data_IF_517838474704
#
_entry.id   IF_517838474704
#
_cell.length_a   1.000
_cell.length_b   1.000
_cell.length_c   1.000
_cell.angle_alpha   90.00
_cell.angle_beta   90.00
_cell.angle_gamma   90.00
#
_symmetry.space_group_name_H-M   'P 1'
#
loop_
_entity.id
_entity.type
_entity.pdbx_description
1 polymer ?
#
# COMPACT_ATOMS: atom_id res chain seq x y z
N UNK A 1 -3.91 -12.44 24.71
CA UNK A 1 -4.93 -13.03 24.48
C UNK A 1 -5.96 -11.75 23.60
N UNK A 2 -6.35 -10.93 23.82
CA UNK A 2 -7.47 -10.01 23.43
C UNK A 2 -6.43 -9.70 21.91
N UNK A 3 -5.55 -9.59 21.71
CA UNK A 3 -5.30 -8.88 20.50
C UNK A 3 -4.94 -9.98 19.49
N UNK A 4 -4.53 -11.26 19.99
CA UNK A 4 -4.69 -12.65 18.93
C UNK A 4 -5.74 -13.10 18.51
N UNK A 5 -7.28 -12.58 19.53
CA UNK A 5 -8.37 -13.01 18.68
C UNK A 5 -8.62 -12.11 17.71
N UNK A 6 -8.26 -11.16 17.37
CA UNK A 6 -8.59 -9.52 16.26
C UNK A 6 -7.83 -9.97 15.21
N UNK A 7 -6.64 -10.98 15.71
CA UNK A 7 -5.59 -10.92 14.68
C UNK A 7 -6.09 -12.10 13.09
N UNK A 8 -5.97 -12.08 12.48
CA UNK A 8 -6.07 -13.71 11.61
C UNK A 8 -4.71 -13.87 11.47
N UNK A 9 -4.63 -14.91 11.57
CA UNK A 9 -3.16 -15.58 11.61
C UNK A 9 -1.95 -15.72 10.41
N UNK A 10 -2.55 -15.00 9.09
CA UNK A 10 -2.54 -14.68 7.88
C UNK A 10 -1.57 -13.35 8.35
N UNK A 11 -2.13 -12.69 9.12
CA UNK A 11 -1.44 -11.07 8.93
C UNK A 11 -0.25 -10.84 9.71
N UNK A 12 0.70 -11.82 9.22
CA UNK A 12 2.58 -11.65 9.70
C UNK A 12 2.84 -10.57 10.14
N UNK A 13 2.32 -9.06 9.53
CA UNK A 13 2.77 -7.76 9.78
C UNK A 13 2.10 -7.31 11.06
N UNK A 14 1.17 -7.10 11.35
CA UNK A 14 0.51 -6.85 12.55
C UNK A 14 0.86 -7.86 13.87
N UNK A 15 1.28 -9.23 13.45
CA UNK A 15 1.61 -9.88 14.62
C UNK A 15 2.86 -9.95 15.13
N UNK A 16 3.80 -9.56 14.24
CA UNK A 16 5.43 -9.08 13.35
C UNK A 16 5.51 -8.04 14.79
N UNK A 17 4.61 -6.66 14.53
CA UNK A 17 4.46 -5.76 15.40
C UNK A 17 3.85 -5.74 16.43
N UNK A 18 2.92 -6.61 17.07
CA UNK A 18 2.40 -7.05 18.34
C UNK A 18 3.16 -7.38 19.14
N UNK A 19 4.21 -8.85 18.39
CA UNK A 19 5.33 -9.41 19.73
C UNK A 19 6.46 -8.43 19.67
N UNK A 20 7.05 -7.48 18.45
CA UNK A 20 8.27 -6.20 19.22
C UNK A 20 7.86 -5.43 19.90
N UNK A 21 6.42 -4.78 20.10
CA UNK A 21 6.13 -3.94 20.88
C UNK A 21 6.13 -4.32 22.22
N UNK A 22 5.37 -5.77 22.83
CA UNK A 22 5.37 -6.75 23.96
C UNK A 22 7.29 -6.88 24.07
N UNK A 23 8.03 -6.83 23.15
CA UNK A 23 9.39 -7.42 23.65
C UNK A 23 10.03 -6.93 24.23
N UNK A 24 9.52 -5.56 23.20
CA UNK A 24 10.29 -3.82 23.71
C UNK A 24 9.53 -3.44 25.18
N UNK A 25 8.37 -3.00 25.39
CA UNK A 25 7.79 -2.70 26.56
C UNK A 25 7.61 -3.05 27.63
N UNK A 26 7.58 -4.62 27.56
CA UNK A 26 6.85 -6.00 28.09
C UNK A 26 5.36 -5.62 28.45
N UNK A 27 4.72 -4.83 27.87
CA UNK A 27 3.27 -4.62 27.70
C UNK A 27 2.57 -5.37 26.39
N UNK A 28 1.21 -5.64 26.39
CA UNK A 28 0.64 -5.84 25.00
C UNK A 28 0.24 -4.87 24.67
N UNK A 29 0.36 -4.74 23.19
CA UNK A 29 0.17 -3.49 22.66
C UNK A 29 -1.27 -2.86 22.32
N UNK A 30 -2.24 -3.97 22.82
CA UNK A 30 -3.62 -3.74 23.49
C UNK A 30 -3.63 -3.33 24.40
N UNK A 31 -3.33 -3.94 25.56
CA UNK A 31 -2.93 -2.08 27.06
C UNK A 31 -2.50 -0.85 26.62
N UNK A 32 -1.67 -1.13 25.52
CA UNK A 32 -1.02 0.54 25.22
C UNK A 32 -1.82 1.74 24.58
N UNK A 33 -2.63 0.62 23.77
CA UNK A 33 -3.63 1.30 23.01
C UNK A 33 -4.75 1.92 23.61
N UNK A 34 -5.10 1.12 24.71
CA UNK A 34 -6.15 1.60 25.73
C UNK A 34 -5.88 2.78 27.02
N UNK A 35 -4.39 2.36 27.17
CA UNK A 35 -4.15 3.82 27.95
C UNK A 35 -3.51 4.91 26.99
N UNK A 36 -3.54 5.14 26.03
CA UNK A 36 -3.93 6.24 25.22
C UNK A 36 -4.99 6.88 25.26
N UNK A 37 -5.51 7.89 26.01
CA UNK A 37 -6.60 8.43 25.51
C UNK A 37 -6.07 9.73 24.78
N UNK A 38 -6.54 9.03 23.77
CA UNK A 38 -6.07 9.96 22.53
C UNK A 38 -7.03 11.53 22.75
N UNK A 39 -6.32 12.35 23.42
CA UNK A 39 -6.55 13.70 23.07
C UNK A 39 -7.35 14.11 21.77
N UNK A 40 -8.74 14.44 22.04
CA UNK A 40 -8.84 15.06 20.82
C UNK A 40 -8.29 16.51 20.57
N UNK A 41 -7.84 15.96 18.81
CA UNK A 41 -7.34 17.52 18.28
C UNK A 41 -8.10 18.66 18.61
N UNK A 42 -7.70 19.61 18.79
CA UNK A 42 -8.49 21.25 19.18
C UNK A 42 -9.48 21.76 18.04
N UNK A 43 -9.51 20.99 16.94
CA UNK A 43 -10.03 21.02 15.85
C UNK A 43 -11.60 20.03 15.79
N UNK A 44 -12.81 21.45 15.17
CA UNK A 44 -13.80 20.46 14.48
C UNK A 44 -13.35 19.64 13.18
N UNK A 45 -13.20 18.49 12.96
CA UNK A 45 -13.11 17.59 11.55
C UNK A 45 -13.74 18.37 10.66
N UNK A 46 -14.36 17.99 9.65
CA UNK A 46 -14.71 18.09 8.09
C UNK A 46 -14.73 16.83 7.49
N UNK A 47 -15.32 15.91 7.55
CA UNK A 47 -14.72 14.62 6.22
C UNK A 47 -15.57 15.22 5.43
N UNK A 48 -14.93 15.13 3.85
CA UNK A 48 -15.20 15.15 2.48
C UNK A 48 -14.66 14.17 1.81
N UNK A 49 -15.25 12.93 1.61
CA UNK A 49 -15.16 11.95 0.49
C UNK A 49 -15.85 12.38 -1.02
N UNK A 50 -14.93 12.61 -1.97
CA UNK A 50 -15.16 12.55 -3.27
C UNK A 50 -15.17 11.87 -3.90
N UNK A 51 -15.90 11.28 -4.17
CA UNK A 51 -16.23 9.47 -4.97
C UNK A 51 -17.39 9.78 -6.11
N UNK A 52 -16.78 9.24 -7.23
CA UNK A 52 -17.59 8.80 -8.60
C UNK A 52 -18.85 7.97 -7.45
N UNK A 53 -20.26 8.14 -8.55
CA UNK A 53 -21.67 7.61 -8.47
C UNK A 53 -21.09 6.02 -8.75
N UNK A 54 -20.62 6.23 -10.05
CA UNK A 54 -20.44 5.00 -10.60
C UNK A 54 -18.98 4.06 -10.77
N UNK A 55 -18.64 3.26 -10.20
CA UNK A 55 -17.58 2.01 -10.23
C UNK A 55 -16.90 1.74 -11.71
N UNK A 56 -18.44 1.78 -12.69
CA UNK A 56 -17.06 1.58 -13.84
C UNK A 56 -16.83 2.94 -14.16
N UNK A 57 -17.21 4.28 -14.17
CA UNK A 57 -16.40 5.09 -14.49
C UNK A 57 -15.41 5.39 -13.70
N UNK A 58 -15.12 4.94 -12.75
CA UNK A 58 -13.62 5.30 -11.21
C UNK A 58 -12.76 4.27 -12.17
N UNK A 59 -12.88 3.11 -12.72
CA UNK A 59 -12.58 1.85 -13.46
C UNK A 59 -11.80 2.37 -14.68
N UNK A 60 -12.37 3.35 -15.92
CA UNK A 60 -12.02 3.67 -16.93
C UNK A 60 -11.25 4.72 -16.36
N UNK A 61 -11.10 5.29 -15.45
CA UNK A 61 -10.68 6.40 -15.47
C UNK A 61 -9.27 6.06 -14.70
N UNK A 62 -8.91 5.07 -13.97
CA UNK A 62 -7.79 4.11 -13.27
C UNK A 62 -6.89 3.62 -15.00
N UNK A 63 -7.53 2.95 -15.52
CA UNK A 63 -6.95 2.53 -16.67
C UNK A 63 -6.39 3.36 -17.41
N UNK A 64 -7.06 4.88 -17.61
CA UNK A 64 -6.24 5.70 -18.99
C UNK A 64 -5.70 6.44 -18.16
N UNK A 65 -5.25 6.72 -16.49
CA UNK A 65 -4.93 7.95 -15.78
C UNK A 65 -3.36 6.24 -16.13
N UNK A 66 -3.59 4.74 -15.56
CA UNK A 66 -2.26 4.10 -15.93
C UNK A 66 -1.74 4.22 -17.16
N UNK A 67 -2.25 4.22 -18.10
CA UNK A 67 -1.83 3.78 -19.66
C UNK A 67 -1.08 5.42 -20.29
N UNK A 68 -1.67 6.58 -19.73
CA UNK A 68 -1.01 7.93 -19.39
C UNK A 68 0.21 8.02 -18.85
N UNK A 69 0.18 7.58 -17.18
CA UNK A 69 1.82 7.36 -17.19
C UNK A 69 2.63 6.61 -17.36
N UNK A 70 2.75 5.18 -18.16
CA UNK A 70 3.25 4.42 -18.80
C UNK A 70 3.49 5.68 -20.08
N UNK A 71 2.83 5.93 -20.62
CA UNK A 71 3.62 6.62 -22.21
C UNK A 71 4.09 7.84 -21.42
N UNK A 72 4.10 8.68 -20.13
CA UNK A 72 5.19 9.41 -19.74
C UNK A 72 6.24 9.01 -18.76
N UNK A 73 6.35 7.72 -19.51
CA UNK A 73 7.94 6.64 -18.82
C UNK A 73 8.12 6.35 -17.21
N UNK A 74 7.11 6.09 -16.77
CA UNK A 74 7.14 5.16 -15.55
C UNK A 74 8.01 4.26 -15.64
N UNK A 75 8.25 3.37 -16.44
CA UNK A 75 9.02 2.45 -16.63
C UNK A 75 10.83 3.06 -16.43
N UNK A 76 10.83 3.73 -16.94
CA UNK A 76 12.45 4.67 -17.12
C UNK A 76 12.43 5.28 -15.77
N UNK A 77 11.19 5.67 -15.46
CA UNK A 77 11.34 5.98 -13.85
C UNK A 77 11.73 5.31 -12.90
N UNK A 78 11.20 4.26 -13.04
CA UNK A 78 11.90 3.12 -12.01
C UNK A 78 13.07 2.14 -12.03
N UNK A 79 13.00 2.46 -13.19
CA UNK A 79 14.63 1.81 -14.05
C UNK A 79 15.71 3.34 -13.37
N UNK A 80 15.62 4.37 -13.38
CA UNK A 80 16.33 5.05 -13.01
C UNK A 80 16.47 5.43 -11.53
N UNK A 81 15.57 5.12 -10.71
CA UNK A 81 15.42 4.85 -8.93
C UNK A 81 16.27 3.76 -8.82
N UNK A 82 16.21 2.53 -9.46
CA UNK A 82 17.15 1.60 -8.89
C UNK A 82 18.47 1.40 -9.34
N UNK A 83 19.02 2.62 -10.35
CA UNK A 83 20.44 2.85 -10.75
C UNK A 83 20.74 4.13 -9.50
N UNK A 84 20.11 5.09 -9.17
CA UNK A 84 20.10 5.93 -8.23
C UNK A 84 20.77 5.67 -6.63
N UNK A 85 19.51 4.76 -6.55
CA UNK A 85 19.69 4.06 -5.26
C UNK A 85 19.52 2.62 -4.58
N UNK A 86 20.06 2.37 -3.42
CA UNK A 86 19.95 0.90 -3.09
C UNK A 86 18.40 0.42 -2.26
N UNK A 87 17.79 0.08 -3.48
CA UNK A 87 16.46 -0.57 -3.35
C UNK A 87 16.19 -1.97 -3.37
N UNK A 88 15.02 -2.45 -2.42
CA UNK A 88 14.60 -3.44 -2.35
C UNK A 88 13.08 -3.62 -2.82
N UNK A 89 12.59 -4.54 -3.03
CA UNK A 89 11.03 -4.94 -3.71
C UNK A 89 10.13 -4.67 -1.96
N UNK A 90 10.79 -4.94 -1.15
CA UNK A 90 9.98 -5.06 0.25
C UNK A 90 10.02 -3.46 1.08
N UNK A 91 10.96 -2.71 0.06
CA UNK A 91 10.98 -1.08 0.68
C UNK A 91 9.08 -1.02 0.77
N UNK A 92 8.74 0.15 1.32
CA UNK A 92 7.49 0.54 1.53
C UNK A 92 7.46 1.39 0.20
N UNK A 93 8.23 2.44 -0.09
CA UNK A 93 8.19 2.92 -1.86
C UNK A 93 7.68 2.18 -2.82
N UNK A 94 8.53 0.92 -3.24
CA UNK A 94 8.46 0.17 -4.07
C UNK A 94 7.58 -0.84 -3.66
N UNK A 95 6.94 -0.62 -3.44
CA UNK A 95 5.53 -1.95 -2.69
C UNK A 95 4.40 -1.00 -3.24
N UNK A 96 4.61 0.21 -3.81
CA UNK A 96 3.38 1.27 -3.83
C UNK A 96 2.64 1.07 -5.43
N UNK A 97 1.65 0.69 -5.83
CA UNK A 97 1.07 0.59 -6.83
C UNK A 97 1.76 1.23 -8.25
N UNK A 98 2.35 0.53 -9.49
CA UNK A 98 2.72 1.08 -10.13
C UNK A 98 3.90 0.77 -10.26
N UNK A 99 4.92 0.93 -9.32
CA UNK A 99 6.23 0.73 -8.95
C UNK A 99 6.49 -1.03 -8.77
N UNK A 100 5.43 -1.55 -7.41
CA UNK A 100 5.49 -2.71 -7.61
C UNK A 100 5.53 -3.95 -8.95
N UNK A 101 4.68 -3.56 -9.69
CA UNK A 101 4.39 -3.70 -11.13
C UNK A 101 5.43 -4.16 -12.14
N UNK A 102 5.85 -2.56 -12.35
CA UNK A 102 7.14 -2.13 -13.16
C UNK A 102 8.35 -3.18 -12.54
N UNK A 103 8.86 -3.35 -11.10
CA UNK A 103 9.60 -3.63 -10.50
C UNK A 103 9.55 -5.40 -10.91
N UNK A 104 8.52 -5.89 -10.84
CA UNK A 104 8.19 -7.41 -11.12
C UNK A 104 8.79 -7.78 -12.36
N UNK A 105 8.27 -7.21 -13.35
CA UNK A 105 8.30 -7.40 -15.02
C UNK A 105 9.85 -6.90 -15.22
N UNK A 106 10.85 -6.14 -14.80
CA UNK A 106 12.05 -5.40 -15.29
C UNK A 106 12.71 -6.64 -14.25
N UNK A 107 12.63 -7.57 -13.34
CA UNK A 107 13.23 -8.71 -12.87
C UNK A 107 12.37 -9.86 -13.37
N UNK A 108 11.99 -9.64 -14.56
CA UNK A 108 11.46 -11.02 -15.05
C UNK A 108 9.83 -12.35 -14.05
N UNK A 109 9.77 -11.37 -13.12
CA UNK A 109 8.96 -12.27 -12.68
C UNK A 109 7.41 -12.18 -13.52
N UNK A 110 7.19 -11.33 -13.86
CA UNK A 110 5.79 -11.11 -14.74
C UNK A 110 6.06 -10.75 -15.83
N UNK A 111 5.14 -11.11 -17.45
CA UNK A 111 5.53 -10.82 -18.29
C UNK A 111 5.25 -9.14 -18.60
N UNK A 112 5.96 -8.95 -19.54
CA UNK A 112 5.76 -7.34 -19.57
C UNK A 112 4.74 -7.11 -20.35
N UNK A 113 3.73 -7.95 -21.04
CA UNK A 113 2.65 -8.02 -21.77
C UNK A 113 1.16 -7.65 -20.66
N UNK A 114 1.68 -8.48 -19.45
CA UNK A 114 0.48 -7.83 -18.30
C UNK A 114 0.63 -7.26 -17.40
N UNK A 115 2.13 -6.15 -17.88
CA UNK A 115 2.47 -4.66 -16.84
C UNK A 115 0.86 -3.54 -16.56
N UNK A 116 0.10 -3.52 -17.86
CA UNK A 116 -0.64 -2.63 -17.84
C UNK A 116 -1.76 -3.31 -17.19
N UNK A 117 -2.08 -4.33 -17.54
CA UNK A 117 -3.27 -5.00 -16.15
C UNK A 117 -3.59 -5.29 -15.31
N UNK A 118 -1.94 -5.84 -14.59
CA UNK A 118 -1.65 -5.86 -13.40
C UNK A 118 -1.41 -4.44 -12.74
N UNK A 119 -1.17 -3.20 -13.45
CA UNK A 119 -1.05 -2.34 -13.06
C UNK A 119 -2.60 -1.46 -11.98
N UNK A 120 -3.58 -1.82 -13.38
CA UNK A 120 -4.79 -1.27 -13.08
C UNK A 120 -5.42 -2.55 -12.54
N UNK A 121 -5.04 -3.41 -12.00
CA UNK A 121 -6.03 -4.07 -11.24
C UNK A 121 -5.60 -4.30 -9.57
N UNK A 122 -3.89 -3.72 -9.25
CA UNK A 122 -3.68 -3.43 -8.37
C UNK A 122 -4.18 -2.01 -7.87
N UNK A 123 -4.54 -1.02 -8.67
CA UNK A 123 -5.33 0.14 -8.87
C UNK A 123 -7.12 -0.01 -8.18
N UNK A 124 -7.43 -0.51 -8.85
CA UNK A 124 -8.80 -1.33 -8.48
C UNK A 124 -8.88 -1.40 -7.26
N UNK A 125 -7.63 -2.34 -6.55
CA UNK A 125 -7.56 -3.18 -5.40
C UNK A 125 -7.11 -1.81 -4.43
N UNK A 126 -6.89 -1.02 -4.82
CA UNK A 126 -6.56 0.24 -3.70
C UNK A 126 -7.75 0.87 -3.35
N UNK A 127 -8.40 1.54 -4.49
CA UNK A 127 -9.06 1.94 -4.84
C UNK A 127 -11.34 1.37 -4.13
N UNK A 128 -10.80 -0.03 -3.94
CA UNK A 128 -12.08 -0.85 -3.55
C UNK A 128 -12.72 -0.51 -2.10
#
# INVERSE_FOLDING_TARGET
PARAARLQRSDAQRIQRALEVFRLSGRPLSALIMSEEKAAPPYRFVSVGLLPSDRSVLHQRIADRFAAMLAAGLEAEVECLRKTYHLHPHLPSMRCVGYRQVWEVQDGLAPRRELRDRGIYATRQLAK
#
